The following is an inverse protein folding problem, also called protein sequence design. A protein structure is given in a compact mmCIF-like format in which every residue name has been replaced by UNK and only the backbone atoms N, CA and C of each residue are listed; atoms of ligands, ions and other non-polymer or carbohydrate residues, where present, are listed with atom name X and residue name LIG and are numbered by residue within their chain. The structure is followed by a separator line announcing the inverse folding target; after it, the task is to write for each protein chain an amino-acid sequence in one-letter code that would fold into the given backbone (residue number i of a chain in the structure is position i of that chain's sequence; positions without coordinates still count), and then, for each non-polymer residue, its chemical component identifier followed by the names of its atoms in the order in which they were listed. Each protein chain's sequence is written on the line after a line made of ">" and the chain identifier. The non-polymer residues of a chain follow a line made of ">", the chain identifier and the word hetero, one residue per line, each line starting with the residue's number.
data_IF_167944702973
#
_entry.id   IF_167944702973
#
_cell.length_a   1.000
_cell.length_b   1.000
_cell.length_c   1.000
_cell.angle_alpha   90.00
_cell.angle_beta   90.00
_cell.angle_gamma   90.00
#
_symmetry.space_group_name_H-M   'P 1'
#
loop_
_entity.id
_entity.type
_entity.pdbx_description
1 polymer ?
#
# COMPACT_ATOMS: atom_id res chain seq x y z
N UNK A 1 9.55 -8.13 7.23
CA UNK A 1 8.34 -7.60 7.93
C UNK A 1 8.02 -6.31 7.44
N UNK A 2 6.53 -5.59 7.90
CA UNK A 2 6.13 -4.15 7.53
C UNK A 2 7.11 -3.01 7.47
N UNK A 3 8.01 -2.88 7.88
CA UNK A 3 9.17 -1.95 7.68
C UNK A 3 10.47 -2.22 6.76
N UNK A 4 10.47 -3.15 6.52
CA UNK A 4 11.51 -3.58 4.99
C UNK A 4 10.50 -3.60 3.56
N UNK A 5 9.05 -3.88 3.55
CA UNK A 5 8.31 -3.56 2.67
C UNK A 5 8.43 -1.84 2.34
N UNK A 6 7.91 -1.74 3.00
CA UNK A 6 8.15 0.08 2.55
C UNK A 6 9.95 0.10 2.05
N UNK A 7 10.71 0.23 2.94
CA UNK A 7 12.13 0.58 2.50
C UNK A 7 12.54 -0.24 0.87
N UNK A 8 12.11 -1.29 0.74
CA UNK A 8 12.05 -1.75 -0.93
C UNK A 8 10.86 -1.11 -1.69
N UNK A 9 10.15 -0.59 -1.40
CA UNK A 9 8.87 0.00 -2.31
C UNK A 9 9.61 0.84 -3.32
N UNK A 10 10.51 1.69 -3.07
CA UNK A 10 11.13 2.95 -4.19
C UNK A 10 12.07 1.96 -5.12
N UNK A 11 12.72 0.63 -4.95
CA UNK A 11 13.47 0.10 -6.00
C UNK A 11 12.37 -1.03 -6.30
N UNK A 12 11.51 -1.46 -6.27
CA UNK A 12 10.83 -1.77 -6.88
C UNK A 12 9.79 -1.15 -7.42
N UNK A 13 9.12 -0.18 -7.69
CA UNK A 13 8.25 0.58 -8.36
C UNK A 13 8.76 0.39 -9.87
N UNK A 14 7.66 0.63 -10.82
CA UNK A 14 7.93 0.68 -12.10
C UNK A 14 6.91 1.43 -12.70
N UNK A 15 7.63 2.86 -13.06
CA UNK A 15 7.16 4.11 -13.20
C UNK A 15 5.90 4.03 -14.62
N UNK A 16 6.61 2.93 -15.18
CA UNK A 16 5.80 2.58 -16.85
C UNK A 16 4.18 2.41 -16.74
N UNK A 17 4.32 1.85 -15.71
CA UNK A 17 2.95 0.64 -15.42
C UNK A 17 2.11 1.94 -14.66
N UNK A 18 2.39 3.01 -14.39
CA UNK A 18 1.71 4.22 -13.97
C UNK A 18 0.91 4.97 -14.65
N UNK A 19 -0.32 5.34 -14.62
CA UNK A 19 -1.08 5.74 -15.81
C UNK A 19 -0.87 7.02 -15.22
N UNK A 20 -0.89 7.70 -14.06
CA UNK A 20 -0.76 9.23 -13.25
C UNK A 20 -0.56 9.22 -11.80
N UNK A 21 -0.14 10.24 -11.74
CA UNK A 21 0.59 10.26 -9.81
C UNK A 21 -0.65 10.11 -9.22
N UNK A 22 0.00 9.53 -7.80
CA UNK A 22 -1.17 9.13 -6.73
C UNK A 22 -0.58 8.96 -5.45
N UNK A 23 -1.42 9.45 -4.55
CA UNK A 23 -0.76 9.04 -3.10
C UNK A 23 -1.71 7.62 -2.40
N UNK A 24 -0.75 7.25 -1.71
CA UNK A 24 -1.03 5.86 -0.68
C UNK A 24 -1.01 6.61 0.50
N UNK A 25 -2.11 6.15 1.53
CA UNK A 25 -1.83 6.22 3.25
C UNK A 25 -2.11 4.93 3.52
N UNK A 26 -0.99 4.59 4.13
CA UNK A 26 -1.06 2.57 4.92
C UNK A 26 -0.84 3.31 6.59
N UNK A 27 -2.35 2.64 7.01
CA UNK A 27 -1.68 2.33 8.61
C UNK A 27 -2.18 0.65 8.92
N UNK A 28 -0.81 0.39 9.15
CA UNK A 28 -0.48 -1.07 9.24
C UNK A 28 -0.06 -1.45 11.02
N UNK A 29 -1.01 -1.59 11.33
CA UNK A 29 -0.69 -1.71 13.18
C UNK A 29 -0.37 -0.52 13.70
N UNK A 30 0.78 0.12 14.19
CA UNK A 30 1.34 1.26 14.61
C UNK A 30 1.94 1.86 13.41
N UNK A 31 1.98 1.47 11.91
CA UNK A 31 3.63 1.56 11.26
C UNK A 31 1.91 2.54 10.52
N UNK A 32 2.68 4.02 10.26
CA UNK A 32 2.24 5.11 9.28
C UNK A 32 3.20 5.23 8.45
N UNK A 33 2.67 5.32 7.08
CA UNK A 33 3.43 5.33 5.73
C UNK A 33 2.47 6.10 4.82
N UNK A 34 3.27 6.96 3.98
CA UNK A 34 2.57 7.91 3.17
C UNK A 34 3.35 7.53 1.68
N UNK A 35 3.02 7.07 0.71
CA UNK A 35 3.41 6.60 -0.69
C UNK A 35 3.20 8.08 -1.70
N UNK A 36 3.97 8.41 -2.32
CA UNK A 36 3.40 8.89 -3.36
C UNK A 36 4.62 8.46 -4.48
N UNK A 37 3.82 8.31 -5.39
CA UNK A 37 3.95 7.69 -7.22
C UNK A 37 3.44 8.87 -8.02
N UNK A 38 4.64 8.89 -8.88
CA UNK A 38 4.28 9.83 -10.05
C UNK A 38 5.77 8.87 -10.77
N UNK A 39 5.79 9.89 -12.28
CA UNK A 39 6.58 9.30 -13.83
C UNK A 39 7.88 9.53 -13.12
N UNK A 40 9.04 9.89 -11.88
CA UNK A 40 9.93 10.36 -11.34
C UNK A 40 10.29 9.15 -10.25
N UNK A 41 9.75 8.68 -9.56
CA UNK A 41 9.88 7.11 -8.91
C UNK A 41 8.36 7.07 -8.12
N UNK A 42 9.03 6.53 -6.88
CA UNK A 42 8.09 6.13 -5.78
C UNK A 42 9.08 6.85 -4.39
N UNK A 43 8.27 7.59 -3.72
CA UNK A 43 8.81 7.82 -2.02
C UNK A 43 7.94 7.65 -1.14
N UNK A 44 8.77 7.34 -0.09
CA UNK A 44 8.12 6.72 0.81
C UNK A 44 8.03 7.79 2.44
N UNK A 45 7.41 7.95 2.89
CA UNK A 45 7.37 9.08 4.17
C UNK A 45 6.69 8.82 5.43
N UNK A 46 7.39 8.79 6.37
CA UNK A 46 7.31 8.72 7.88
C UNK A 46 5.67 9.42 8.27
N UNK A 47 4.58 8.70 8.46
CA UNK A 47 2.94 9.06 8.99
C UNK A 47 2.23 9.32 7.68
N UNK A 48 1.24 10.39 8.40
CA UNK A 48 0.07 10.65 7.39
C UNK A 48 1.04 12.55 6.87
N UNK A 49 1.42 12.51 5.11
CA UNK A 49 1.95 13.67 5.11
C UNK A 49 0.86 14.49 4.24
N UNK A 50 -0.33 13.67 4.03
CA UNK A 50 -1.11 14.87 2.94
C UNK A 50 -2.22 14.18 4.10
N UNK A 51 -3.46 15.64 3.14
CA UNK A 51 -5.01 15.42 4.24
C UNK A 51 -5.53 14.38 3.27
N UNK A 52 -5.35 14.22 1.96
CA UNK A 52 -6.53 13.28 1.43
C UNK A 52 -5.15 12.39 0.62
N UNK A 53 -5.38 11.11 0.81
CA UNK A 53 -4.37 10.41 -0.07
C UNK A 53 -5.73 9.30 -0.71
N UNK A 54 -5.49 9.58 -2.09
CA UNK A 54 -5.83 8.63 -3.04
C UNK A 54 -6.78 7.54 -3.15
N UNK A 55 -5.87 6.45 -2.11
CA UNK A 55 -6.25 5.49 -1.55
C UNK A 55 -5.35 5.30 0.19
N UNK A 56 -6.45 5.12 0.72
CA UNK A 56 -6.10 4.73 2.36
C UNK A 56 -6.06 3.01 2.57
N UNK A 57 -4.96 2.15 2.95
CA UNK A 57 -5.19 0.99 3.36
C UNK A 57 -5.27 1.03 4.90
N UNK A 58 -6.20 0.54 5.58
CA UNK A 58 -5.47 0.00 7.12
C UNK A 58 -5.53 -1.49 6.87
N UNK A 59 -4.54 -2.20 7.80
CA UNK A 59 -4.76 -3.58 8.02
C UNK A 59 -3.54 -4.03 9.02
N UNK A 60 -4.06 -5.17 9.03
CA UNK A 60 -3.51 -6.02 10.36
C UNK A 60 -2.47 -6.29 9.57
N UNK A 61 -0.82 -6.16 10.84
CA UNK A 61 0.57 -6.37 10.28
C UNK A 61 0.57 -7.98 9.23
N UNK A 62 0.06 -9.17 9.79
CA UNK A 62 0.27 -10.04 9.72
C UNK A 62 -0.63 -10.44 8.14
N UNK A 63 -1.30 -9.58 8.00
CA UNK A 63 -2.85 -10.00 6.62
C UNK A 63 -2.07 -9.02 5.81
N UNK A 64 -1.07 -7.44 6.35
CA UNK A 64 -0.38 -7.14 5.33
C UNK A 64 0.32 -7.73 4.40
N UNK A 65 1.37 -8.24 5.02
CA UNK A 65 3.04 -9.22 4.80
C UNK A 65 2.43 -10.19 4.18
N UNK A 66 1.54 -11.08 4.61
CA UNK A 66 0.94 -12.35 3.79
C UNK A 66 0.49 -11.43 2.20
N UNK A 67 -0.10 -10.47 2.64
CA UNK A 67 -0.74 -10.20 0.77
C UNK A 67 0.35 -9.65 0.01
N UNK A 68 1.33 -9.14 0.82
CA UNK A 68 2.71 -8.46 -0.29
C UNK A 68 3.72 -9.73 -0.71
N UNK A 69 4.04 -10.66 0.28
CA UNK A 69 4.72 -11.58 0.26
C UNK A 69 4.32 -12.76 -0.20
N UNK A 70 3.47 -13.05 -0.34
CA UNK A 70 2.39 -14.87 -0.21
C UNK A 70 1.40 -14.45 -1.46
N UNK A 71 1.18 -12.92 -2.20
CA UNK A 71 -0.41 -12.89 -2.82
C UNK A 71 -1.34 -13.28 -1.95
N UNK A 72 -1.88 -13.65 -0.85
CA UNK A 72 -2.76 -14.10 0.15
C UNK A 72 -3.92 -12.77 0.08
N UNK A 73 -4.84 -13.13 -0.65
CA UNK A 73 -5.72 -12.08 -0.77
C UNK A 73 -7.16 -12.30 0.46
N UNK A 74 -7.49 -10.98 0.91
CA UNK A 74 -8.53 -10.92 2.31
C UNK A 74 -9.50 -11.52 1.81
N UNK A 75 -10.08 -12.25 2.60
CA UNK A 75 -11.36 -13.36 2.57
C UNK A 75 -12.28 -12.28 3.24
N UNK A 76 -13.66 -12.86 3.29
CA UNK A 76 -15.16 -12.28 3.74
C UNK A 76 -15.02 -12.02 5.58
N UNK A 77 -14.13 -12.76 6.21
CA UNK A 77 -13.80 -12.85 7.74
C UNK A 77 -12.56 -12.08 7.56
N UNK A 78 -11.95 -11.62 7.12
CA UNK A 78 -10.80 -10.33 7.22
C UNK A 78 -11.49 -9.28 7.11
N UNK A 79 -12.58 -8.82 6.16
CA UNK A 79 -13.51 -7.80 6.08
C UNK A 79 -14.05 -7.61 7.59
N UNK A 80 -14.77 -8.62 7.63
CA UNK A 80 -16.01 -8.58 8.38
C UNK A 80 -15.46 -8.00 9.85
N UNK A 81 -13.99 -8.98 10.50
CA UNK A 81 -13.19 -8.49 11.44
C UNK A 81 -12.72 -7.21 11.55
N UNK A 82 -12.89 -6.40 10.33
CA UNK A 82 -11.97 -5.13 9.87
C UNK A 82 -10.35 -5.37 10.01
N UNK A 83 -9.96 -6.23 9.44
CA UNK A 83 -8.57 -6.71 9.80
C UNK A 83 -7.59 -6.20 8.42
N UNK A 84 -8.95 -5.64 7.52
CA UNK A 84 -8.45 -4.64 6.13
C UNK A 84 -9.23 -3.78 5.89
N UNK A 85 -8.98 -2.62 5.67
CA UNK A 85 -9.90 -1.72 5.33
C UNK A 85 -9.25 -0.84 4.32
N UNK A 86 -9.97 -0.52 3.12
CA UNK A 86 -9.75 0.69 2.08
C UNK A 86 -11.06 1.42 1.86
N UNK A 87 -10.55 2.86 1.42
CA UNK A 87 -11.57 3.58 0.94
C UNK A 87 -11.75 3.66 -0.82
N UNK A 88 -10.95 2.99 -1.27
CA UNK A 88 -10.51 2.18 -3.14
C UNK A 88 -9.97 1.17 -2.98
N UNK A 89 -10.79 0.42 -3.12
CA UNK A 89 -10.55 -1.33 -3.52
C UNK A 89 -9.58 -1.65 -5.04
N UNK A 90 -10.34 -0.55 -5.75
CA UNK A 90 -9.42 -0.78 -7.36
C UNK A 90 -8.10 -0.18 -6.95
N UNK A 91 -7.86 1.22 -6.98
CA UNK A 91 -6.84 1.84 -6.56
C UNK A 91 -5.72 0.57 -5.54
N UNK A 92 -6.47 -0.39 -4.73
CA UNK A 92 -5.41 -0.90 -3.65
C UNK A 92 -5.37 -2.04 -4.82
N UNK A 93 -6.05 -2.87 -5.90
CA UNK A 93 -5.78 -4.12 -6.81
C UNK A 93 -4.83 -3.47 -7.53
N UNK A 94 -4.89 -1.87 -8.22
CA UNK A 94 -3.67 -1.96 -9.41
C UNK A 94 -2.53 -1.30 -8.94
N UNK A 95 -2.43 -1.25 -7.06
CA UNK A 95 -0.91 -1.04 -6.62
C UNK A 95 -0.25 -2.28 -7.03
N UNK A 96 -0.30 -3.32 -6.72
CA UNK A 96 0.38 -4.58 -6.86
C UNK A 96 1.14 -4.59 -8.15
N UNK A 97 0.32 -4.06 -9.47
CA UNK A 97 0.64 -4.02 -10.63
C UNK A 97 2.17 -3.12 -10.75
N UNK A 98 1.96 -1.93 -10.20
CA UNK A 98 2.54 -0.94 -10.09
C UNK A 98 4.29 -1.06 -9.26
N UNK A 99 4.33 -2.59 -8.67
CA UNK A 99 5.74 -3.14 -8.29
C UNK A 99 6.26 -4.54 -8.60
N UNK A 100 7.42 -4.70 -9.03
CA UNK A 100 7.81 -5.61 -9.61
C UNK A 100 8.67 -6.38 -8.46
N UNK A 101 7.78 -7.91 -8.17
CA UNK A 101 8.26 -8.62 -6.96
C UNK A 101 8.21 -10.28 -7.28
#
# INVERSE_FOLDING_TARGET
>A
DVARIFDEMARRFDPTALDGPRTYYFSIGEVRRTVKLDKGGCTVEEGRTVDDADCVLKADPKLFVDMVTRGRKPGPLDIARGRIKTNDPDKLRDLSRLFRF
#
